data_IF_791159884034
#
_entry.id   IF_791159884034
#
_cell.length_a   1.000
_cell.length_b   1.000
_cell.length_c   1.000
_cell.angle_alpha   90.00
_cell.angle_beta   90.00
_cell.angle_gamma   90.00
#
_symmetry.space_group_name_H-M   'P 1'
#
loop_
_entity.id
_entity.type
_entity.pdbx_description
1 polymer ?
#
# COMPACT_ATOMS: atom_id res chain seq x y z
N UNK A 1 -4.83 -6.25 11.48
CA UNK A 1 -6.00 -6.41 10.53
C UNK A 1 -6.25 -5.04 9.93
N UNK A 2 -6.38 -5.12 8.75
CA UNK A 2 -6.29 -4.28 7.82
C UNK A 2 -7.84 -3.89 7.47
N UNK A 3 -8.59 -3.12 7.69
CA UNK A 3 -9.68 -2.85 6.72
C UNK A 3 -9.41 -1.92 5.31
N UNK A 4 -10.54 -2.59 4.70
CA UNK A 4 -10.41 -2.09 3.12
C UNK A 4 -11.70 -1.14 3.27
N UNK A 5 -11.67 0.08 2.48
CA UNK A 5 -12.73 1.08 2.39
C UNK A 5 -12.98 1.49 0.53
N UNK A 6 -13.64 1.87 -0.23
CA UNK A 6 -14.34 1.92 -0.80
C UNK A 6 -14.38 3.77 -1.13
N UNK A 7 -13.97 4.43 -2.15
CA UNK A 7 -14.24 5.44 -2.22
C UNK A 7 -14.77 5.92 -3.57
N UNK A 8 -15.96 5.69 -3.56
CA UNK A 8 -17.01 6.26 -4.85
C UNK A 8 -17.21 7.73 -5.05
N UNK A 9 -17.17 8.24 -6.12
CA UNK A 9 -17.70 9.27 -7.16
C UNK A 9 -18.90 9.57 -7.17
N UNK A 10 -19.71 10.89 -6.45
CA UNK A 10 -20.91 11.13 -6.39
C UNK A 10 -21.75 11.36 -7.61
N UNK A 11 -21.19 11.48 -8.74
CA UNK A 11 -21.44 11.71 -10.28
C UNK A 11 -21.24 11.01 -11.26
N UNK A 12 -20.17 10.23 -10.83
CA UNK A 12 -19.63 9.09 -12.48
C UNK A 12 -19.55 7.85 -11.94
N UNK A 13 -19.45 7.36 -10.90
CA UNK A 13 -19.91 5.87 -10.19
C UNK A 13 -17.98 5.74 -9.88
N UNK A 14 -17.40 6.17 -10.49
CA UNK A 14 -15.83 5.53 -10.54
C UNK A 14 -15.21 5.85 -9.01
N UNK A 15 -14.83 4.53 -8.77
CA UNK A 15 -14.42 3.96 -7.53
C UNK A 15 -13.24 3.57 -7.10
N UNK A 16 -12.44 3.70 -5.73
CA UNK A 16 -10.95 3.41 -5.73
C UNK A 16 -10.56 2.55 -4.06
N UNK A 17 -10.17 1.66 -4.34
CA UNK A 17 -10.45 0.71 -2.78
C UNK A 17 -8.94 1.35 -2.26
N UNK A 18 -8.50 1.67 -1.05
CA UNK A 18 -7.32 1.63 -0.13
C UNK A 18 -7.38 0.77 1.49
N UNK A 19 -6.66 0.36 2.10
CA UNK A 19 -6.66 -0.04 3.14
C UNK A 19 -5.42 0.71 4.23
N UNK A 20 -6.24 0.88 5.59
CA UNK A 20 -6.08 1.72 6.47
C UNK A 20 -4.24 1.72 6.90
N UNK A 21 -4.33 -0.07 7.11
CA UNK A 21 -2.66 -0.43 6.91
C UNK A 21 -1.91 -0.06 5.84
N UNK A 22 -2.30 0.27 5.39
CA UNK A 22 -1.31 0.24 3.84
C UNK A 22 -0.86 -1.62 3.58
N UNK A 23 -0.14 -1.47 2.78
CA UNK A 23 0.54 -2.22 2.21
C UNK A 23 2.06 -3.08 2.79
N UNK A 24 2.38 -3.90 3.97
CA UNK A 24 3.52 -4.11 4.43
C UNK A 24 3.93 -4.91 3.48
N UNK A 25 5.60 -4.55 3.67
CA UNK A 25 6.33 -5.78 3.09
C UNK A 25 7.81 -5.82 3.81
N UNK A 26 8.42 -6.87 3.58
CA UNK A 26 9.95 -6.67 3.67
C UNK A 26 10.96 -6.76 2.46
N UNK A 27 11.52 -5.91 2.49
CA UNK A 27 12.71 -5.48 1.50
C UNK A 27 13.99 -6.24 1.80
N UNK A 28 14.07 -7.63 1.21
CA UNK A 28 15.28 -8.27 0.84
C UNK A 28 15.31 -9.13 -0.44
N UNK A 29 16.97 -8.92 -1.25
CA UNK A 29 17.50 -8.59 -1.07
C UNK A 29 17.11 -6.66 -1.56
N UNK A 30 17.78 -5.50 -1.18
CA UNK A 30 17.73 -4.36 -1.54
C UNK A 30 17.03 -4.18 -2.93
N UNK A 31 15.93 -3.10 -3.30
CA UNK A 31 15.15 -3.51 -4.15
C UNK A 31 13.81 -4.40 -4.35
N UNK A 32 14.15 -5.50 -3.62
CA UNK A 32 13.06 -6.42 -3.71
C UNK A 32 11.94 -6.48 -2.45
N UNK A 33 10.68 -6.49 -3.22
CA UNK A 33 10.23 -6.00 -1.85
C UNK A 33 8.90 -7.62 -1.56
N UNK A 34 8.68 -7.79 -0.64
CA UNK A 34 7.95 -9.55 -0.40
C UNK A 34 6.79 -8.47 0.51
N UNK A 35 5.31 -8.17 0.02
CA UNK A 35 5.07 -8.14 0.56
C UNK A 35 3.51 -9.18 1.19
N UNK A 36 3.63 -8.90 3.21
CA UNK A 36 2.67 -9.81 3.30
C UNK A 36 1.48 -9.53 4.14
N UNK A 37 0.47 -10.60 3.65
CA UNK A 37 -0.84 -10.03 4.61
C UNK A 37 -1.53 -11.15 4.91
N UNK A 38 -2.20 -11.15 6.22
CA UNK A 38 -3.36 -12.36 6.47
C UNK A 38 -4.37 -12.69 5.44
N UNK A 39 -4.18 -14.19 5.81
CA UNK A 39 -3.44 -15.17 6.63
C UNK A 39 -2.01 -15.85 6.62
N UNK A 40 -1.70 -15.19 5.63
CA UNK A 40 0.16 -15.61 4.93
C UNK A 40 1.11 -15.09 5.86
N UNK A 41 0.91 -14.03 6.55
CA UNK A 41 1.90 -12.87 6.94
C UNK A 41 3.29 -13.37 7.22
N UNK A 42 2.76 -14.77 8.50
CA UNK A 42 4.36 -15.49 9.15
C UNK A 42 4.88 -16.64 8.17
N UNK A 43 4.00 -16.93 7.05
CA UNK A 43 4.46 -17.69 6.25
C UNK A 43 5.72 -16.76 5.50
N UNK A 44 5.54 -15.63 4.84
CA UNK A 44 5.98 -14.68 3.78
C UNK A 44 7.54 -14.53 5.14
N UNK A 45 6.95 -13.80 6.15
CA UNK A 45 8.23 -13.11 6.91
C UNK A 45 9.28 -14.06 7.00
N UNK A 46 8.95 -15.63 7.67
CA UNK A 46 9.64 -16.73 7.61
C UNK A 46 10.38 -16.75 6.56
N UNK A 47 10.08 -17.03 5.33
CA UNK A 47 10.57 -17.22 4.22
C UNK A 47 11.85 -16.19 3.68
N UNK A 48 11.41 -14.41 4.08
CA UNK A 48 12.45 -13.95 3.76
C UNK A 48 12.99 -13.94 4.89
N UNK A 49 12.96 -14.02 6.08
CA UNK A 49 14.07 -14.38 7.04
C UNK A 49 14.97 -15.21 7.12
N UNK A 50 14.50 -16.56 6.51
CA UNK A 50 15.21 -17.81 6.68
C UNK A 50 16.43 -17.76 4.87
N UNK A 51 15.90 -16.67 4.20
CA UNK A 51 16.62 -16.51 2.74
C UNK A 51 17.73 -15.38 3.49
N UNK A 52 17.62 -14.39 4.30
CA UNK A 52 18.50 -13.44 5.14
C UNK A 52 19.31 -14.24 5.72
N UNK A 53 19.33 -15.10 6.34
CA UNK A 53 20.34 -15.82 7.58
C UNK A 53 20.54 -17.21 7.25
N UNK A 54 19.91 -17.89 6.29
CA UNK A 54 20.49 -19.50 5.64
C UNK A 54 19.93 -20.49 6.34
N UNK A 55 19.42 -20.39 7.31
CA UNK A 55 18.70 -21.40 8.34
C UNK A 55 16.89 -21.34 8.35
N UNK A 56 16.05 -21.95 9.20
CA UNK A 56 14.90 -21.73 9.58
C UNK A 56 15.12 -20.87 11.00
N UNK A 57 14.54 -20.07 10.74
CA UNK A 57 14.78 -19.22 11.50
C UNK A 57 13.43 -18.53 12.97
N UNK A 58 14.09 -18.26 13.86
CA UNK A 58 13.04 -18.24 15.27
C UNK A 58 12.20 -17.31 15.22
N UNK A 59 11.45 -17.05 15.80
CA UNK A 59 10.64 -15.68 15.96
C UNK A 59 10.74 -14.47 15.83
N UNK A 60 12.00 -14.38 17.11
CA UNK A 60 12.63 -13.45 17.58
C UNK A 60 13.76 -12.51 16.64
N UNK A 61 14.08 -13.75 15.48
CA UNK A 61 14.97 -13.57 13.97
C UNK A 61 13.82 -12.96 13.54
N UNK A 62 12.64 -13.37 13.19
CA UNK A 62 11.49 -12.98 12.12
C UNK A 62 11.10 -11.30 12.97
N UNK A 63 11.20 -11.38 14.12
CA UNK A 63 10.69 -10.19 14.31
C UNK A 63 12.08 -9.13 14.63
N UNK A 64 13.40 -9.30 14.34
CA UNK A 64 14.55 -8.32 13.64
C UNK A 64 14.58 -8.33 12.68
N UNK A 65 14.12 -9.35 11.95
CA UNK A 65 14.15 -8.94 10.59
C UNK A 65 13.07 -7.91 9.77
N UNK A 66 11.87 -7.69 10.58
CA UNK A 66 11.03 -6.88 10.32
C UNK A 66 11.50 -5.52 11.04
N UNK A 67 11.82 -5.17 11.92
CA UNK A 67 12.51 -3.93 12.51
C UNK A 67 13.49 -3.35 11.75
N UNK A 68 14.37 -4.24 10.76
CA UNK A 68 15.76 -3.91 10.00
C UNK A 68 14.79 -3.19 8.84
N UNK A 69 14.06 -4.58 7.56
CA UNK A 69 13.89 -4.65 6.81
C UNK A 69 12.35 -4.30 6.24
N UNK A 70 11.22 -4.27 7.38
CA UNK A 70 10.14 -3.53 6.79
C UNK A 70 9.74 -2.15 6.32
N UNK A 71 8.92 -2.12 5.62
CA UNK A 71 8.40 -1.00 5.07
C UNK A 71 7.25 -1.09 4.85
N UNK A 72 6.56 0.05 4.45
CA UNK A 72 4.80 0.23 3.81
C UNK A 72 4.57 0.80 3.03
N UNK A 73 3.80 0.66 1.69
CA UNK A 73 3.14 1.42 1.06
C UNK A 73 2.09 1.87 1.18
N UNK A 74 1.99 3.03 0.66
CA UNK A 74 0.47 3.23 0.90
C UNK A 74 -0.64 3.84 -1.06
N UNK A 75 -1.46 3.39 -1.15
CA UNK A 75 -2.23 3.74 -2.38
C UNK A 75 -2.16 4.86 -2.76
N UNK A 76 -2.00 5.59 -3.97
CA UNK A 76 -2.07 6.64 -4.53
C UNK A 76 -2.70 6.62 -5.69
N UNK A 77 -3.27 7.97 -6.19
CA UNK A 77 -3.84 8.28 -7.66
C UNK A 77 -3.11 9.02 -7.89
N UNK A 78 -2.44 9.02 -9.56
CA UNK A 78 -1.97 10.17 -10.03
C UNK A 78 -2.60 11.20 -10.83
N UNK A 79 -3.20 11.97 -10.26
CA UNK A 79 -3.99 13.24 -11.36
C UNK A 79 -3.45 13.56 -12.30
N UNK A 80 -2.15 13.39 -13.10
CA UNK A 80 -1.49 13.22 -14.01
C UNK A 80 -2.30 12.66 -15.13
N UNK A 81 -1.80 11.31 -14.85
CA UNK A 81 -1.68 10.23 -15.50
C UNK A 81 -3.20 9.44 -15.32
N UNK A 82 -3.70 9.59 -14.02
CA UNK A 82 -4.54 9.09 -13.97
C UNK A 82 -4.58 7.73 -14.10
N UNK A 83 -3.75 6.85 -13.22
CA UNK A 83 -3.44 5.59 -12.80
C UNK A 83 -3.12 5.48 -10.74
N UNK A 84 -3.64 4.69 -10.63
CA UNK A 84 -3.07 4.32 -9.08
C UNK A 84 -1.59 3.44 -8.92
N UNK A 85 -1.06 4.27 -8.27
CA UNK A 85 0.46 3.77 -7.76
C UNK A 85 0.63 3.82 -6.59
N UNK A 86 1.78 3.24 -6.29
CA UNK A 86 2.07 2.79 -4.93
C UNK A 86 3.19 3.46 -4.81
N UNK A 87 4.01 3.57 -3.43
CA UNK A 87 5.01 3.62 -3.52
C UNK A 87 4.95 3.77 -1.29
N UNK A 88 6.33 4.05 -0.77
CA UNK A 88 6.63 3.47 0.71
C UNK A 88 6.96 5.86 0.69
N UNK A 89 6.06 6.30 1.49
CA UNK A 89 6.34 7.27 1.66
C UNK A 89 6.98 8.02 2.68
N UNK A 90 7.93 6.79 3.47
CA UNK A 90 8.93 6.98 4.38
C UNK A 90 10.03 6.51 3.67
N UNK A 91 10.16 5.95 2.52
CA UNK A 91 11.14 5.69 2.06
C UNK A 91 11.72 5.75 0.40
N UNK A 92 11.01 6.17 -0.31
CA UNK A 92 10.51 6.17 -1.69
C UNK A 92 10.18 7.71 -1.84
N UNK A 93 10.61 7.81 -3.14
CA UNK A 93 10.23 9.79 -4.03
C UNK A 93 8.63 9.66 -3.80
N UNK A 94 8.06 10.59 -3.30
CA UNK A 94 6.82 11.09 -3.48
C UNK A 94 6.47 11.50 -4.79
N UNK A 95 6.49 10.23 -5.73
CA UNK A 95 5.87 10.69 -7.15
C UNK A 95 5.47 9.32 -7.55
N UNK A 96 4.38 9.76 -8.70
CA UNK A 96 3.66 8.39 -9.46
C UNK A 96 4.77 7.44 -9.86
N UNK A 97 4.99 6.49 -9.90
CA UNK A 97 5.58 5.15 -10.46
C UNK A 97 5.34 4.67 -12.02
N UNK A 98 4.33 5.17 -12.70
CA UNK A 98 4.28 5.58 -13.88
C UNK A 98 4.88 6.45 -15.00
N UNK A 99 4.17 8.07 -14.16
CA UNK A 99 5.09 9.15 -15.23
C UNK A 99 5.70 9.85 -14.46
N UNK A 100 6.75 9.74 -12.79
CA UNK A 100 7.10 11.10 -12.27
C UNK A 100 6.60 11.93 -12.06
N UNK A 101 4.81 12.17 -12.13
CA UNK A 101 4.20 13.20 -11.51
C UNK A 101 4.25 13.08 -10.26
N UNK A 102 4.63 14.18 -8.92
CA UNK A 102 4.16 14.67 -8.15
C UNK A 102 2.90 15.10 -7.39
N UNK A 103 1.98 15.53 -8.58
CA UNK A 103 0.18 15.09 -8.27
C UNK A 103 -0.32 13.95 -7.73
N UNK A 104 -0.14 13.40 -6.81
CA UNK A 104 -0.47 12.44 -6.01
C UNK A 104 -1.56 12.43 -4.77
N UNK A 105 -2.90 11.97 -4.98
CA UNK A 105 -3.19 11.91 -3.44
C UNK A 105 -3.22 11.01 -3.37
N UNK A 106 -3.32 10.54 -1.57
CA UNK A 106 -3.66 9.38 -1.02
C UNK A 106 -4.99 9.04 -1.06
N UNK A 107 -4.83 7.66 -1.82
CA UNK A 107 -6.37 7.20 -1.92
C UNK A 107 -7.22 7.05 -0.36
N UNK A 108 -6.64 6.90 0.68
CA UNK A 108 -7.37 6.38 1.93
C UNK A 108 -7.78 7.97 2.20
N UNK A 109 -7.24 9.24 1.96
CA UNK A 109 -7.84 10.35 2.02
C UNK A 109 -8.44 11.40 1.20
N UNK A 110 -8.22 10.66 0.10
CA UNK A 110 -9.35 10.86 -1.13
C UNK A 110 -10.87 11.90 -0.91
N UNK A 111 -11.53 11.36 0.25
CA UNK A 111 -12.93 12.10 0.41
C UNK A 111 -12.31 13.38 0.29
N UNK A 112 -13.61 14.09 -0.22
CA UNK A 112 -14.26 15.47 -0.61
C UNK A 112 -13.24 15.64 -1.46
N UNK A 113 -11.90 15.19 -1.96
CA UNK A 113 -11.27 15.48 -3.20
C UNK A 113 -12.54 15.43 -4.56
N UNK A 114 -12.37 16.33 -5.66
CA UNK A 114 -12.54 16.04 -7.05
C UNK A 114 -12.09 14.86 -7.59
N UNK A 115 -12.83 14.52 -8.54
CA UNK A 115 -12.83 12.89 -9.10
C UNK A 115 -12.00 12.94 -10.11
N UNK A 116 -11.39 11.94 -10.62
CA UNK A 116 -10.09 12.24 -11.54
C UNK A 116 -10.77 11.63 -13.12
N UNK A 117 -11.64 11.76 -13.33
CA UNK A 117 -12.99 11.21 -14.49
C UNK A 117 -13.96 11.95 -14.54
N UNK A 118 -14.26 12.93 -13.56
CA UNK A 118 -15.36 14.06 -14.03
C UNK A 118 -15.19 15.44 -12.92
N UNK A 119 -16.15 16.01 -13.15
CA UNK A 119 -16.52 17.48 -12.12
C UNK A 119 -16.99 16.97 -10.90
N UNK A 120 -17.90 15.68 -10.40
CA UNK A 120 -17.74 15.45 -9.47
C UNK A 120 -16.55 15.07 -8.04
N UNK A 121 -16.94 14.83 -6.91
CA UNK A 121 -16.04 14.51 -5.81
C UNK A 121 -16.00 13.29 -5.17
N UNK A 122 -15.33 12.37 -4.51
CA UNK A 122 -15.12 11.10 -4.17
C UNK A 122 -16.34 11.57 -2.47
N UNK A 123 -16.79 10.50 -2.48
CA UNK A 123 -17.45 10.38 -0.84
C UNK A 123 -17.03 9.59 -0.18
N UNK A 124 -17.51 10.06 1.30
CA UNK A 124 -16.89 9.12 2.49
C UNK A 124 -16.74 7.64 1.92
N UNK A 125 -15.65 7.07 2.56
CA UNK A 125 -15.13 5.80 2.20
C UNK A 125 -15.87 4.58 2.66
N UNK A 126 -16.89 3.30 2.28
CA UNK A 126 -17.22 2.86 2.29
C UNK A 126 -16.85 1.65 3.27
N UNK A 127 -16.69 0.92 3.99
CA UNK A 127 -16.12 0.01 4.38
C UNK A 127 -16.32 -1.68 3.53
N UNK A 128 -15.43 -2.06 2.96
CA UNK A 128 -15.63 -3.12 1.89
C UNK A 128 -15.25 -4.64 2.69
N UNK A 129 -14.06 -3.96 3.57
CA UNK A 129 -13.40 -5.89 3.24
C UNK A 129 -12.48 -5.21 5.02
N UNK A 130 -12.16 -6.78 5.45
CA UNK A 130 -10.87 -7.06 6.65
C UNK A 130 -10.37 -8.45 6.31
N UNK A 131 -8.92 -7.71 6.61
CA UNK A 131 -7.50 -8.64 6.29
C UNK A 131 -6.78 -9.27 7.53
#
# INVERSE_FOLDING_TARGET
>A
MAAGYMFTCDSCGFSLEAWDEGNPYIEFPKGKRHYFYHPSEMKVIRAVTKSIIGYEPTDEECNDALKKYAGNESDYICRSCRKETKFDPKKDIHACTHCGSTDVDDIFTIAGKRCIKCDGTFLEGEFVAIS
#
